data_IF_294724141080
#
_entry.id   IF_294724141080
#
_cell.length_a   1.000
_cell.length_b   1.000
_cell.length_c   1.000
_cell.angle_alpha   90.00
_cell.angle_beta   90.00
_cell.angle_gamma   90.00
#
_symmetry.space_group_name_H-M   'P 1'
#
loop_
_entity.id
_entity.type
_entity.pdbx_description
1 polymer ?
#
# COMPACT_ATOMS: atom_id res chain seq x y z
N UNK A 1 -10.43 -13.95 4.79
CA UNK A 1 -10.70 -15.55 5.03
C UNK A 1 -9.05 -15.11 5.91
N UNK A 2 -9.69 -16.34 6.71
CA UNK A 2 -8.35 -16.97 7.72
C UNK A 2 -7.54 -17.72 7.08
N UNK A 3 -5.93 -17.55 7.02
CA UNK A 3 -5.32 -18.58 6.44
C UNK A 3 -3.85 -19.18 7.99
N UNK A 4 -3.62 -20.45 7.37
CA UNK A 4 -2.39 -20.57 9.09
C UNK A 4 -1.13 -20.14 8.92
N UNK A 5 -1.23 -18.54 8.85
CA UNK A 5 -0.25 -17.93 8.89
C UNK A 5 -0.20 -16.95 10.03
N UNK A 6 0.91 -17.11 11.18
CA UNK A 6 0.82 -16.06 12.34
C UNK A 6 0.74 -14.69 12.51
N UNK A 7 1.71 -14.25 11.02
CA UNK A 7 1.50 -13.00 10.64
C UNK A 7 1.29 -12.46 9.27
N UNK A 8 0.57 -11.32 8.80
CA UNK A 8 0.63 -10.69 8.00
C UNK A 8 -0.53 -10.56 7.39
N UNK A 9 -1.22 -9.42 7.08
CA UNK A 9 -2.43 -8.84 6.19
C UNK A 9 -2.36 -8.75 4.65
N UNK A 10 -3.36 -9.11 3.99
CA UNK A 10 -3.50 -9.09 2.40
C UNK A 10 -4.53 -9.34 2.88
N UNK A 11 -5.06 -7.63 2.36
CA UNK A 11 -6.50 -6.90 2.12
C UNK A 11 -6.10 -6.92 0.21
N UNK A 12 -7.66 -6.97 -0.41
CA UNK A 12 -8.30 -6.70 -1.73
C UNK A 12 -9.32 -6.12 -1.39
N UNK A 13 -9.41 -4.79 -2.19
CA UNK A 13 -10.16 -3.65 -2.38
C UNK A 13 -10.82 -3.65 -4.01
N UNK A 14 -11.78 -3.38 -4.19
CA UNK A 14 -12.40 -3.45 -5.14
C UNK A 14 -13.24 -2.15 -6.01
N UNK A 15 -13.21 -1.54 -6.54
CA UNK A 15 -14.07 -0.56 -6.29
C UNK A 15 -14.55 -0.12 -7.76
N UNK A 16 -16.35 0.41 -8.20
CA UNK A 16 -16.43 0.39 -9.58
C UNK A 16 -15.38 1.58 -10.20
N UNK A 17 -15.31 1.51 -11.58
CA UNK A 17 -14.54 3.09 -12.34
C UNK A 17 -15.04 3.78 -12.29
N UNK A 18 -14.68 5.51 -12.40
CA UNK A 18 -15.92 6.49 -12.11
C UNK A 18 -15.52 6.46 -13.86
N UNK A 19 -15.85 7.59 -14.41
CA UNK A 19 -16.51 8.04 -15.43
C UNK A 19 -15.02 8.40 -16.06
N UNK A 20 -14.60 9.55 -15.26
CA UNK A 20 -13.46 10.36 -15.87
C UNK A 20 -12.00 9.05 -16.48
N UNK A 21 -12.31 7.85 -15.32
CA UNK A 21 -11.27 6.63 -15.53
C UNK A 21 -11.46 5.47 -16.53
N UNK A 22 -12.67 5.28 -16.56
CA UNK A 22 -13.23 4.68 -18.16
C UNK A 22 -13.12 5.27 -19.44
N UNK A 23 -12.99 6.91 -19.22
CA UNK A 23 -12.76 7.79 -20.29
C UNK A 23 -11.77 7.67 -20.81
N UNK A 24 -10.69 8.10 -19.70
CA UNK A 24 -9.24 7.70 -19.96
C UNK A 24 -8.62 7.28 -21.42
N UNK A 25 -7.33 7.71 -22.03
CA UNK A 25 -6.88 7.35 -23.01
C UNK A 25 -6.48 6.01 -22.68
N UNK A 26 -5.58 6.02 -21.74
CA UNK A 26 -4.92 4.83 -21.05
C UNK A 26 -5.01 4.73 -19.42
N UNK A 27 -6.85 4.28 -19.35
CA UNK A 27 -6.87 4.09 -17.88
C UNK A 27 -5.90 3.18 -16.90
N UNK A 28 -4.90 2.27 -17.12
CA UNK A 28 -4.05 2.22 -16.27
C UNK A 28 -3.36 2.84 -16.02
N UNK A 29 -2.68 3.59 -16.76
CA UNK A 29 -1.32 4.76 -16.59
C UNK A 29 -2.40 5.81 -16.06
N UNK A 30 -3.53 6.01 -16.17
CA UNK A 30 -4.19 6.93 -15.47
C UNK A 30 -4.42 6.57 -13.37
N UNK A 31 -4.98 5.37 -13.52
CA UNK A 31 -4.91 4.86 -12.32
C UNK A 31 -4.01 4.69 -11.29
N UNK A 32 -2.55 4.52 -12.06
CA UNK A 32 -1.30 4.54 -11.18
C UNK A 32 -0.65 5.85 -11.23
N UNK A 33 -0.68 6.82 -11.97
CA UNK A 33 -0.51 8.10 -11.99
C UNK A 33 -1.44 8.64 -11.08
N UNK A 34 -2.50 8.34 -10.49
CA UNK A 34 -3.26 8.69 -9.50
C UNK A 34 -2.69 8.48 -7.90
N UNK A 35 -1.99 6.82 -7.87
CA UNK A 35 -1.60 6.64 -6.74
C UNK A 35 -0.59 6.99 -6.54
N UNK A 36 0.36 7.63 -7.31
CA UNK A 36 2.01 8.02 -7.73
C UNK A 36 1.58 9.18 -7.21
N UNK A 37 0.46 10.11 -7.33
CA UNK A 37 0.45 11.74 -7.05
C UNK A 37 0.43 11.35 -5.43
N UNK A 38 -0.79 10.55 -4.99
CA UNK A 38 -1.07 9.93 -3.70
C UNK A 38 -0.13 9.72 -2.16
N UNK A 39 0.76 8.98 -3.35
CA UNK A 39 1.55 7.82 -1.93
C UNK A 39 3.18 7.47 -2.71
N UNK A 40 3.49 8.17 -4.13
CA UNK A 40 4.38 8.21 -4.61
C UNK A 40 5.23 8.86 -3.66
N UNK A 41 7.00 9.29 -4.20
CA UNK A 41 7.86 10.15 -3.47
C UNK A 41 7.86 11.47 -4.12
N UNK A 42 7.12 11.41 -5.19
CA UNK A 42 6.97 12.97 -5.69
C UNK A 42 5.85 13.52 -4.85
N UNK A 43 4.43 12.60 -4.77
CA UNK A 43 3.36 13.00 -4.16
C UNK A 43 3.42 13.50 -2.36
N UNK A 44 2.46 13.00 -1.76
CA UNK A 44 1.95 13.53 -0.04
C UNK A 44 3.67 13.21 0.73
N UNK A 45 4.38 12.09 -0.31
CA UNK A 45 5.76 12.48 0.75
C UNK A 45 5.67 11.02 2.01
N UNK A 46 4.41 9.83 2.05
CA UNK A 46 4.00 8.81 2.02
C UNK A 46 5.08 8.22 2.22
N UNK A 47 6.04 8.05 3.02
CA UNK A 47 7.29 6.94 3.13
C UNK A 47 7.31 5.66 3.10
N UNK A 48 5.57 5.17 4.16
CA UNK A 48 5.52 4.46 4.59
C UNK A 48 4.39 3.39 3.78
N UNK A 49 4.21 4.28 2.98
CA UNK A 49 3.31 3.24 1.14
C UNK A 49 4.45 3.39 0.28
N UNK A 50 4.34 1.92 0.02
CA UNK A 50 5.27 1.26 -1.33
C UNK A 50 4.36 0.94 -2.42
N UNK A 51 4.33 1.86 -3.75
CA UNK A 51 3.72 1.04 -5.08
C UNK A 51 4.92 0.50 -5.59
N UNK A 52 4.07 -0.68 -5.86
CA UNK A 52 4.86 -1.89 -6.31
C UNK A 52 4.80 -1.47 -7.72
N UNK A 53 6.26 -1.88 -8.52
CA UNK A 53 6.01 -2.29 -10.15
C UNK A 53 5.20 -3.06 -10.60
N UNK A 54 4.90 -2.12 -11.58
CA UNK A 54 4.20 -3.00 -12.65
C UNK A 54 3.95 -4.73 -12.82
N UNK A 55 3.25 -5.40 -12.72
CA UNK A 55 3.00 -6.61 -12.73
C UNK A 55 3.86 -7.54 -11.45
N UNK A 56 4.13 -6.76 -10.37
CA UNK A 56 4.21 -7.10 -9.04
C UNK A 56 3.20 -6.72 -8.18
N UNK A 57 2.89 -8.14 -7.38
CA UNK A 57 1.83 -8.15 -6.10
C UNK A 57 2.36 -7.90 -5.11
N UNK A 58 1.48 -7.69 -3.63
CA UNK A 58 2.17 -7.39 -2.54
C UNK A 58 1.92 -8.85 -2.16
N UNK A 59 2.91 -9.24 -0.88
CA UNK A 59 3.28 -10.76 -0.82
C UNK A 59 3.25 -10.49 0.62
N UNK A 60 2.77 -10.71 1.69
CA UNK A 60 2.51 -10.84 3.30
C UNK A 60 4.35 -11.21 3.67
N UNK A 61 4.86 -11.91 3.05
CA UNK A 61 6.58 -12.32 3.33
C UNK A 61 7.22 -11.05 4.07
N UNK A 62 7.29 -10.55 2.70
CA UNK A 62 8.00 -9.19 2.26
C UNK A 62 7.59 -7.91 2.97
N UNK A 63 6.68 -7.46 4.02
CA UNK A 63 6.67 -6.54 4.84
C UNK A 63 6.98 -7.55 6.60
N UNK A 64 6.72 -8.47 6.84
CA UNK A 64 7.02 -8.88 7.63
C UNK A 64 7.98 -8.24 9.06
N UNK A 65 7.41 -8.19 10.11
CA UNK A 65 8.71 -6.63 10.95
C UNK A 65 8.93 -5.40 10.29
N UNK A 66 8.10 -5.56 9.13
CA UNK A 66 8.08 -3.35 8.80
C UNK A 66 7.23 -2.97 9.36
N UNK A 67 7.77 -1.14 9.14
CA UNK A 67 6.35 -0.12 9.30
C UNK A 67 5.72 0.04 7.94
N UNK A 68 6.05 -0.55 6.91
CA UNK A 68 5.71 -0.18 5.30
C UNK A 68 4.47 -1.34 5.31
N UNK A 69 3.77 -0.49 4.22
CA UNK A 69 2.83 -1.04 4.07
C UNK A 69 2.79 -1.26 1.84
N UNK A 70 3.00 -2.64 1.05
CA UNK A 70 2.90 -2.19 -0.01
C UNK A 70 1.92 -2.31 -0.56
N UNK A 71 1.86 -1.92 -1.84
CA UNK A 71 0.61 -1.85 -2.67
C UNK A 71 0.47 -2.00 -4.45
N UNK A 72 -0.30 -2.60 -4.91
CA UNK A 72 -0.60 -2.47 -6.26
C UNK A 72 -2.24 -2.50 -6.31
N UNK A 73 -1.89 -1.43 -7.90
CA UNK A 73 -3.40 -1.31 -7.75
C UNK A 73 -3.43 -1.96 -9.66
N UNK A 74 -4.56 -1.89 -10.19
CA UNK A 74 -4.94 -3.07 -11.51
C UNK A 74 -6.18 -2.34 -11.90
N UNK A 75 -6.55 -2.84 -13.06
CA UNK A 75 -8.10 -2.48 -13.98
C UNK A 75 -8.88 -4.22 -13.97
N UNK A 76 -10.01 -4.31 -13.59
CA UNK A 76 -10.46 -5.54 -13.87
C UNK A 76 -11.56 -5.43 -14.87
N UNK A 77 -11.25 -4.92 -16.42
CA UNK A 77 -11.73 -4.65 -17.40
C UNK A 77 -12.72 -5.36 -17.78
N UNK A 78 -13.41 -6.41 -17.03
CA UNK A 78 -14.48 -7.19 -17.34
C UNK A 78 -15.58 -6.88 -16.35
N UNK A 79 -14.94 -6.24 -15.25
CA UNK A 79 -16.11 -6.14 -14.45
C UNK A 79 -16.12 -4.91 -13.97
N UNK A 80 -15.70 -3.71 -14.87
CA UNK A 80 -15.39 -2.24 -14.94
C UNK A 80 -14.62 -1.52 -13.26
N UNK A 81 -13.69 -2.18 -12.50
CA UNK A 81 -13.49 -2.21 -11.40
C UNK A 81 -12.42 -1.86 -11.18
N UNK A 82 -11.85 -1.05 -10.32
CA UNK A 82 -10.58 -0.52 -9.95
C UNK A 82 -10.35 -1.93 -8.72
N UNK A 83 -9.16 -2.44 -8.97
CA UNK A 83 -8.68 -3.64 -7.65
C UNK A 83 -7.43 -2.49 -7.12
N UNK A 84 -7.26 -2.61 -5.95
CA UNK A 84 -6.33 -2.30 -4.99
C UNK A 84 -5.78 -3.79 -4.14
N UNK A 85 -4.71 -3.86 -3.93
CA UNK A 85 -3.91 -4.99 -3.56
C UNK A 85 -2.92 -4.50 -2.61
N UNK A 86 -2.83 -4.67 -0.95
CA UNK A 86 -2.06 -3.98 0.17
C UNK A 86 -1.73 -5.07 0.84
N UNK A 87 -0.59 -5.28 1.35
CA UNK A 87 0.51 -6.07 2.31
C UNK A 87 1.19 -5.64 3.39
N UNK A 88 0.44 -6.35 4.77
CA UNK A 88 1.41 -5.36 5.60
C UNK A 88 1.25 -6.10 6.82
N UNK A 89 2.45 -5.93 7.98
CA UNK A 89 2.74 -6.57 8.78
C UNK A 89 1.72 -6.03 9.94
N UNK A 90 0.82 -7.42 10.38
CA UNK A 90 -0.47 -6.90 11.38
C UNK A 90 -0.15 -6.37 12.83
N UNK A 91 1.34 -6.83 13.22
CA UNK A 91 1.92 -6.21 14.32
C UNK A 91 2.90 -5.08 14.21
N UNK A 92 3.30 -4.81 13.09
CA UNK A 92 4.31 -3.44 12.50
C UNK A 92 3.31 -2.94 12.17
N UNK A 93 3.48 -2.24 10.81
CA UNK A 93 2.51 -1.41 9.97
C UNK A 93 1.24 -1.75 10.63
N UNK A 94 0.36 -2.31 10.93
CA UNK A 94 -0.95 -2.62 11.41
C UNK A 94 -1.34 -1.85 12.82
N UNK A 95 -0.46 -1.81 13.80
CA UNK A 95 -0.43 -1.81 15.07
C UNK A 95 0.70 -0.76 15.33
N UNK A 96 1.79 -1.35 15.76
CA UNK A 96 3.11 -0.83 16.80
C UNK A 96 3.77 0.06 15.72
N UNK A 97 4.03 0.04 14.68
CA UNK A 97 4.79 1.66 13.76
C UNK A 97 3.30 2.04 13.62
N UNK A 98 2.15 2.04 13.44
CA UNK A 98 1.56 3.18 13.07
C UNK A 98 1.28 3.88 14.31
N UNK A 99 0.82 3.08 15.62
CA UNK A 99 1.36 4.25 16.45
C UNK A 99 2.63 4.81 16.84
N UNK A 100 3.64 4.43 16.23
CA UNK A 100 4.91 5.37 16.49
C UNK A 100 4.54 6.23 15.35
N UNK A 101 4.20 5.99 14.46
CA UNK A 101 3.99 7.23 13.66
C UNK A 101 3.50 8.15 13.73
N UNK A 102 2.21 7.62 14.34
CA UNK A 102 1.15 8.74 15.09
C UNK A 102 1.84 9.74 15.85
N UNK A 103 2.58 9.26 16.91
CA UNK A 103 3.08 9.94 17.77
C UNK A 103 4.38 10.74 17.60
N UNK A 104 5.17 9.96 16.58
CA UNK A 104 5.98 10.91 15.65
C UNK A 104 5.89 12.09 14.83
N UNK A 105 4.36 12.27 14.33
CA UNK A 105 3.69 12.98 13.82
C UNK A 105 3.46 14.39 15.10
N UNK A 106 2.62 13.72 16.20
CA UNK A 106 2.23 14.41 17.41
C UNK A 106 3.25 15.21 17.61
N UNK A 107 4.56 14.45 17.79
CA UNK A 107 5.92 15.08 18.93
C UNK A 107 6.57 16.42 17.51
N UNK A 108 5.88 16.14 16.26
CA UNK A 108 6.82 17.04 15.43
C UNK A 108 8.39 16.59 14.83
N UNK A 109 8.31 15.01 15.31
CA UNK A 109 9.42 14.47 14.90
C UNK A 109 9.39 14.24 13.08
N UNK A 110 10.79 13.30 12.36
CA UNK A 110 10.12 12.68 11.40
C UNK A 110 9.47 11.62 11.27
N UNK A 111 8.80 11.68 10.94
CA UNK A 111 7.37 9.81 10.85
C UNK A 111 8.03 9.09 10.48
N UNK A 112 9.44 8.51 10.23
CA UNK A 112 10.26 7.54 10.00
C UNK A 112 10.68 7.21 11.66
N UNK A 113 10.55 8.08 12.18
CA UNK A 113 11.78 7.84 13.65
C UNK A 113 11.51 6.31 13.87
N UNK A 114 12.40 5.63 13.94
CA UNK A 114 12.61 4.44 14.80
C UNK A 114 12.11 3.37 13.90
N UNK A 115 11.06 3.51 13.08
CA UNK A 115 10.27 2.60 12.22
C UNK A 115 11.07 2.04 11.21
N UNK A 116 11.37 0.45 11.52
CA UNK A 116 11.97 -0.44 11.02
C UNK A 116 10.95 0.16 8.89
N UNK A 117 11.68 0.05 7.57
CA UNK A 117 11.01 -0.02 6.99
C UNK A 117 10.98 -0.69 5.85
N UNK A 118 12.56 -1.88 6.26
CA UNK A 118 12.18 -3.32 5.28
C UNK A 118 11.85 -4.31 6.18
N UNK A 119 10.89 -5.37 5.68
CA UNK A 119 10.99 -6.93 6.02
C UNK A 119 11.87 -7.56 6.19
N UNK A 120 11.71 -8.60 7.31
CA UNK A 120 12.71 -9.39 7.84
C UNK A 120 12.54 -10.90 6.98
N UNK A 121 11.76 -10.93 5.86
CA UNK A 121 11.60 -11.73 4.53
C UNK A 121 12.91 -12.40 4.40
N UNK A 122 13.23 -13.88 4.34
CA UNK A 122 14.29 -14.24 4.30
C UNK A 122 14.42 -14.58 2.33
#
# INVERSE_FOLDING_TARGET
VLVPMSRGILATVTAPMTAALREAPDPEAALRAAWDDAYGATGSGESLIQLLPEGTWPITGTVLGSGTATVQVAIDRGAEAVVAMCAIDNLGKGTASAALQSLNLALGLEETTAITTQGVAP
#
